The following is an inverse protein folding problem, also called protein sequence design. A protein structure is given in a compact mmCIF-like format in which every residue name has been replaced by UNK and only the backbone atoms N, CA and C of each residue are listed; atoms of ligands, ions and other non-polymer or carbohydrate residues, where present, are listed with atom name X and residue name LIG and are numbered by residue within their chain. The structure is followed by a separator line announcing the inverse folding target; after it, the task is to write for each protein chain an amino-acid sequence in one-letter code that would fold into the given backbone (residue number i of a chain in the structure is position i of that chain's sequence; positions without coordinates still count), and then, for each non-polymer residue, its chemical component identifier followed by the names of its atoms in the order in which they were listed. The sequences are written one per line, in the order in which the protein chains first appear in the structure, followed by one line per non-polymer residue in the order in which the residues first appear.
data_IF_975395899981
#
_entry.id   IF_975395899981
#
_cell.length_a   1.000
_cell.length_b   1.000
_cell.length_c   1.000
_cell.angle_alpha   90.00
_cell.angle_beta   90.00
_cell.angle_gamma   90.00
#
_symmetry.space_group_name_H-M   'P 1'
#
loop_
_entity.id
_entity.type
_entity.pdbx_description
1 polymer ?
#
# COMPACT_ATOMS: atom_id res chain seq x y z
N UNK A 1 -1.20 -28.41 -8.45
CA UNK A 1 -0.94 -26.94 -8.75
C UNK A 1 -2.02 -25.42 -8.74
N UNK A 2 -3.04 -25.74 -9.10
CA UNK A 2 -4.37 -24.97 -8.65
C UNK A 2 -4.99 -24.46 -7.46
N UNK A 3 -5.34 -25.18 -6.85
CA UNK A 3 -5.61 -25.83 -5.45
C UNK A 3 -4.59 -24.92 -4.57
N UNK A 4 -3.33 -25.43 -4.64
CA UNK A 4 -2.38 -24.98 -3.71
C UNK A 4 -2.01 -23.80 -4.33
N UNK A 5 -2.30 -22.78 -5.00
CA UNK A 5 -1.90 -21.60 -5.64
C UNK A 5 -3.22 -20.65 -4.61
N UNK A 6 -4.00 -21.09 -4.71
CA UNK A 6 -5.79 -20.56 -4.03
C UNK A 6 -5.24 -20.34 -2.55
N UNK A 7 -5.26 -21.39 -2.27
CA UNK A 7 -5.04 -21.40 -0.82
C UNK A 7 -4.35 -20.87 -0.06
N UNK A 8 -3.01 -20.57 -0.94
CA UNK A 8 -1.91 -19.68 -0.46
C UNK A 8 -2.58 -18.59 -0.37
N UNK A 9 -3.14 -17.82 -1.42
CA UNK A 9 -3.31 -16.58 -1.55
C UNK A 9 -4.59 -16.50 -0.55
N UNK A 10 -5.58 -17.62 -0.30
CA UNK A 10 -6.62 -17.04 0.80
C UNK A 10 -5.99 -17.11 2.11
N UNK A 11 -5.01 -17.93 3.04
CA UNK A 11 -4.11 -17.43 3.95
C UNK A 11 -3.35 -16.32 3.97
N UNK A 12 -2.82 -15.90 2.50
CA UNK A 12 -2.17 -14.53 2.50
C UNK A 12 -3.15 -13.51 3.03
N UNK A 13 -4.35 -14.14 2.00
CA UNK A 13 -5.26 -12.56 1.65
C UNK A 13 -5.45 -12.36 3.44
N UNK A 14 -5.92 -13.32 4.53
CA UNK A 14 -6.11 -13.61 5.62
C UNK A 14 -5.32 -12.93 6.36
N UNK A 15 -4.22 -13.42 6.64
CA UNK A 15 -2.97 -12.63 7.18
C UNK A 15 -2.63 -11.22 6.77
N UNK A 16 -3.04 -10.73 5.87
CA UNK A 16 -2.52 -9.70 5.26
C UNK A 16 -3.76 -8.04 6.05
N UNK A 17 -4.68 -9.22 5.61
CA UNK A 17 -6.03 -8.10 6.02
C UNK A 17 -6.18 -7.86 7.65
N UNK A 18 -5.47 -9.19 8.31
CA UNK A 18 -5.50 -9.05 10.07
C UNK A 18 -4.33 -7.86 9.67
N UNK A 19 -2.95 -7.92 9.27
CA UNK A 19 -2.05 -6.68 9.68
C UNK A 19 -2.18 -5.71 8.98
N UNK A 20 -3.18 -4.83 8.43
CA UNK A 20 -3.67 -3.97 7.72
C UNK A 20 -4.34 -3.07 8.97
N UNK A 21 -5.30 -4.37 9.25
CA UNK A 21 -6.55 -3.86 10.98
C UNK A 21 -5.55 -3.42 11.91
N UNK A 22 -4.49 -3.88 11.81
CA UNK A 22 -3.35 -3.67 13.02
C UNK A 22 -2.79 -2.51 12.90
N UNK A 23 -2.29 -2.14 11.60
CA UNK A 23 -0.95 -0.90 11.25
C UNK A 23 -1.78 0.47 11.35
N UNK A 24 -3.77 0.12 10.67
CA UNK A 24 -4.53 1.33 10.85
C UNK A 24 -4.60 1.71 12.50
N UNK A 25 -5.21 0.39 13.34
CA UNK A 25 -5.44 0.73 14.92
C UNK A 25 -4.00 1.56 15.15
N UNK A 26 -3.09 1.05 15.13
CA UNK A 26 -2.21 2.34 15.54
C UNK A 26 -1.82 3.30 15.06
N UNK A 27 -2.11 3.73 13.69
CA UNK A 27 -2.47 5.16 13.07
C UNK A 27 -3.14 5.40 13.79
N UNK A 28 -4.32 5.35 14.02
CA UNK A 28 -5.49 5.96 14.45
C UNK A 28 -5.19 6.07 16.35
N UNK A 29 -4.72 5.64 16.64
CA UNK A 29 -3.73 5.99 17.80
C UNK A 29 -3.04 6.63 18.34
N UNK A 30 -1.89 7.16 17.09
CA UNK A 30 -1.06 7.81 16.93
C UNK A 30 -1.44 9.27 16.69
N UNK A 31 -2.63 9.37 16.07
CA UNK A 31 -3.15 10.32 15.50
C UNK A 31 -4.01 10.90 16.80
N UNK A 32 -4.31 10.34 18.06
CA UNK A 32 -5.92 10.52 18.88
C UNK A 32 -7.18 10.51 18.27
N UNK A 33 -7.27 9.62 17.43
CA UNK A 33 -8.47 9.44 17.26
C UNK A 33 -9.07 8.52 17.52
N UNK A 34 -10.57 8.50 17.97
CA UNK A 34 -11.00 7.24 18.22
C UNK A 34 -10.62 6.31 17.99
N UNK A 35 -10.51 5.10 18.37
CA UNK A 35 -10.02 3.93 17.71
C UNK A 35 -11.35 3.25 16.57
N UNK A 36 -12.27 3.47 17.26
CA UNK A 36 -13.78 3.50 16.16
C UNK A 36 -13.90 4.01 14.53
N UNK A 37 -13.14 5.00 14.67
CA UNK A 37 -13.29 5.88 13.43
C UNK A 37 -12.78 5.26 12.04
N UNK A 38 -11.37 4.82 12.19
CA UNK A 38 -10.91 4.25 11.53
C UNK A 38 -10.98 2.29 11.27
N UNK A 39 -11.20 1.92 12.49
CA UNK A 39 -11.50 0.28 12.42
C UNK A 39 -13.12 0.23 12.10
N UNK A 40 -14.02 1.29 11.76
CA UNK A 40 -15.62 1.27 11.22
C UNK A 40 -15.22 1.38 9.55
N UNK A 41 -14.36 2.78 9.20
CA UNK A 41 -14.16 2.90 7.94
C UNK A 41 -13.76 1.42 7.24
N UNK A 42 -12.65 0.46 7.53
CA UNK A 42 -11.66 -0.32 6.47
C UNK A 42 -12.14 -1.82 7.08
N UNK A 43 -12.66 -2.49 8.11
CA UNK A 43 -13.15 -3.40 8.59
C UNK A 43 -14.12 -4.37 7.62
N UNK A 44 -15.20 -3.56 7.30
CA UNK A 44 -16.07 -3.97 5.72
C UNK A 44 -15.28 -3.66 4.40
N UNK A 45 -14.39 -2.93 4.58
CA UNK A 45 -13.75 -2.40 3.56
C UNK A 45 -13.49 -3.41 2.25
N UNK A 46 -12.88 -3.11 1.62
CA UNK A 46 -12.41 -4.01 0.33
C UNK A 46 -10.95 -4.24 0.03
N UNK A 47 -10.95 -5.20 -0.21
CA UNK A 47 -8.60 -5.59 -0.44
C UNK A 47 -8.91 -6.37 -1.81
N UNK A 48 -7.87 -6.01 -2.50
CA UNK A 48 -7.61 -6.67 -3.91
C UNK A 48 -6.03 -6.54 -3.86
N UNK A 49 -5.84 -7.32 -4.44
CA UNK A 49 -4.22 -8.03 -4.76
C UNK A 49 -4.19 -7.81 -6.76
N UNK A 50 -3.25 -7.56 -6.23
CA UNK A 50 -2.16 -7.15 -7.68
C UNK A 50 -0.95 -8.13 -7.50
N UNK A 51 -0.74 -9.41 -8.59
CA UNK A 51 0.39 -9.45 -8.64
C UNK A 51 1.26 -9.14 -10.03
N UNK A 52 2.76 -8.58 -9.67
CA UNK A 52 3.61 -8.14 -10.74
C UNK A 52 4.67 -8.44 -11.78
N UNK A 53 4.53 -8.88 -12.83
CA UNK A 53 5.70 -9.63 -13.07
C UNK A 53 6.55 -8.69 -14.16
N UNK A 54 7.60 -8.38 -14.22
CA UNK A 54 8.72 -7.13 -14.57
C UNK A 54 9.63 -8.22 -15.23
N UNK A 55 9.63 -8.38 -16.64
CA UNK A 55 10.50 -9.12 -17.21
C UNK A 55 12.02 -8.33 -17.66
N UNK A 56 12.68 -8.88 -17.60
CA UNK A 56 14.50 -8.44 -18.41
C UNK A 56 14.15 -7.50 -19.68
N UNK A 57 14.28 -5.82 -19.73
CA UNK A 57 13.63 -5.25 -20.50
C UNK A 57 15.02 -4.76 -21.53
N UNK A 58 15.50 -5.03 -22.81
CA UNK A 58 16.91 -4.44 -23.31
C UNK A 58 17.17 -3.64 -23.32
N UNK A 59 15.98 -2.08 -23.31
CA UNK A 59 16.64 -0.69 -23.06
C UNK A 59 15.72 -0.10 -22.29
N UNK A 60 15.93 -0.62 -20.68
CA UNK A 60 14.74 0.18 -19.57
C UNK A 60 15.13 1.19 -19.22
N UNK A 61 16.19 2.18 -20.08
CA UNK A 61 16.07 3.80 -20.28
C UNK A 61 15.20 4.25 -21.18
N UNK A 62 14.43 3.40 -21.74
CA UNK A 62 13.25 3.47 -22.49
C UNK A 62 11.94 2.90 -22.34
N UNK A 63 11.56 2.43 -21.10
CA UNK A 63 10.70 1.72 -20.97
C UNK A 63 10.72 2.01 -19.32
N UNK A 64 8.89 1.62 -19.02
CA UNK A 64 9.43 1.67 -17.20
C UNK A 64 8.19 0.22 -17.26
N UNK A 65 8.09 -0.32 -16.10
CA UNK A 65 7.30 -1.10 -15.49
C UNK A 65 6.38 -0.93 -14.77
N UNK A 66 6.15 -0.04 -13.91
CA UNK A 66 4.90 0.86 -13.95
C UNK A 66 4.91 2.73 -13.66
N UNK A 67 3.73 3.11 -14.28
CA UNK A 67 4.43 4.44 -14.39
C UNK A 67 4.01 5.00 -12.78
N UNK A 68 4.36 5.80 -12.62
CA UNK A 68 4.59 6.99 -11.67
C UNK A 68 3.28 7.54 -11.41
N UNK A 69 2.83 6.63 -10.03
CA UNK A 69 1.27 7.02 -9.61
C UNK A 69 1.39 6.94 -8.08
N UNK A 70 0.26 7.78 -7.50
CA UNK A 70 -0.28 7.32 -6.13
C UNK A 70 -1.35 6.10 -5.90
N UNK A 71 -1.53 5.78 -4.61
CA UNK A 71 -2.20 4.63 -4.62
C UNK A 71 -3.76 5.20 -4.29
N UNK A 72 -5.02 4.95 -5.05
CA UNK A 72 -5.96 5.49 -4.67
C UNK A 72 -6.86 4.56 -3.94
N UNK A 73 -5.98 4.25 -3.05
CA UNK A 73 -6.80 2.85 -1.91
C UNK A 73 -6.23 3.82 -0.10
N UNK A 74 -6.69 3.27 0.71
CA UNK A 74 -6.04 3.35 2.13
C UNK A 74 -4.84 3.09 2.66
N UNK A 75 -4.56 1.96 2.26
CA UNK A 75 -3.15 1.52 2.58
C UNK A 75 -2.82 0.09 2.20
N UNK A 76 -1.40 0.30 1.03
CA UNK A 76 -0.95 -0.84 0.75
C UNK A 76 -0.04 -1.55 1.13
N UNK A 77 -0.24 -2.76 1.46
CA UNK A 77 1.24 -3.79 1.83
C UNK A 77 1.69 -4.58 0.38
N UNK A 78 2.75 -4.28 0.80
CA UNK A 78 3.73 -4.99 -0.90
C UNK A 78 4.64 -5.90 -0.40
N UNK A 79 4.83 -7.23 -1.03
CA UNK A 79 5.10 -7.53 -1.25
C UNK A 79 6.54 -7.75 -2.26
N UNK A 80 7.81 -8.02 -2.32
CA UNK A 80 8.69 -8.47 -3.30
C UNK A 80 8.90 -9.93 -2.84
N UNK A 81 8.81 -10.27 -4.01
CA UNK A 81 9.00 -11.96 -4.21
C UNK A 81 10.59 -12.28 -4.19
N UNK A 82 11.30 -11.54 -4.98
CA UNK A 82 13.21 -11.80 -4.89
C UNK A 82 13.65 -10.46 -4.87
N UNK A 83 15.05 -10.72 -5.04
CA UNK A 83 15.83 -9.44 -4.48
C UNK A 83 15.98 -8.58 -5.25
N UNK A 84 15.39 -8.38 -6.24
CA UNK A 84 15.56 -7.53 -7.65
C UNK A 84 14.83 -5.80 -7.27
N UNK A 85 15.47 -5.17 -6.89
CA UNK A 85 15.18 -3.55 -6.73
C UNK A 85 14.64 -3.09 -8.32
N UNK A 86 13.54 -2.51 -8.33
CA UNK A 86 12.94 -1.41 -9.00
C UNK A 86 11.81 -0.72 -8.29
N UNK A 87 10.73 -0.76 -7.57
CA UNK A 87 10.62 0.66 -6.69
C UNK A 87 10.93 1.52 -6.52
N UNK A 88 10.39 2.54 -6.48
CA UNK A 88 11.43 4.25 -6.18
C UNK A 88 9.83 5.03 -5.66
N UNK A 89 10.42 5.81 -5.06
CA UNK A 89 9.37 6.42 -4.44
C UNK A 89 9.96 8.19 -4.78
N UNK A 90 8.99 9.14 -5.06
CA UNK A 90 9.12 9.97 -4.97
C UNK A 90 9.26 10.99 -3.52
N UNK A 91 10.50 11.74 -3.10
CA UNK A 91 10.76 12.37 -2.27
C UNK A 91 11.25 13.36 -2.33
N UNK A 92 10.87 14.56 -2.24
CA UNK A 92 11.68 16.31 -2.43
C UNK A 92 12.07 16.31 -3.92
N UNK A 93 11.44 16.06 -4.97
CA UNK A 93 11.19 16.03 -6.65
C UNK A 93 12.48 14.91 -6.99
N UNK A 94 13.27 14.08 -6.01
CA UNK A 94 13.75 12.87 -6.47
C UNK A 94 13.24 11.27 -6.66
N UNK A 95 13.57 10.57 -6.96
CA UNK A 95 13.43 9.35 -7.00
C UNK A 95 14.21 8.64 -6.31
N UNK A 96 13.38 8.01 -4.87
CA UNK A 96 14.62 7.12 -3.57
C UNK A 96 14.51 5.55 -4.59
N UNK A 97 14.94 5.09 -4.60
CA UNK A 97 15.18 3.23 -4.87
C UNK A 97 14.68 3.04 -3.36
N UNK A 98 13.51 1.56 -3.03
CA UNK A 98 13.11 0.91 -2.02
C UNK A 98 13.83 -0.16 -2.06
N UNK A 99 14.87 -0.50 -1.38
CA UNK A 99 15.51 -1.57 -1.07
C UNK A 99 14.67 -2.79 -0.33
N UNK A 100 14.65 -4.31 -1.21
CA UNK A 100 14.24 -4.98 -0.43
C UNK A 100 14.83 -5.79 0.59
N UNK A 101 14.43 -5.91 1.25
CA UNK A 101 14.70 -6.57 2.88
C UNK A 101 14.06 -7.80 2.77
N UNK A 102 15.25 -8.52 3.26
CA UNK A 102 14.18 -10.16 3.39
C UNK A 102 13.52 -10.35 4.61
N UNK A 103 11.98 -10.31 4.50
CA UNK A 103 11.08 -11.10 5.53
C UNK A 103 10.42 -9.49 6.00
N UNK A 104 10.12 -8.90 4.77
CA UNK A 104 9.90 -7.51 5.65
C UNK A 104 8.62 -7.32 4.15
N UNK A 105 7.47 -6.50 4.54
CA UNK A 105 7.09 -5.81 3.76
C UNK A 105 7.33 -4.07 3.14
N UNK A 106 6.84 -3.85 2.29
CA UNK A 106 6.63 -2.17 2.13
C UNK A 106 5.18 -1.98 2.18
N UNK A 107 4.71 -0.98 3.00
CA UNK A 107 3.86 -0.23 3.70
C UNK A 107 3.67 0.73 2.97
N UNK A 108 2.86 1.67 2.33
CA UNK A 108 2.91 3.07 1.86
C UNK A 108 1.45 3.36 2.01
N UNK A 109 0.68 4.88 2.62
CA UNK A 109 -0.32 5.20 2.32
C UNK A 109 -0.76 5.58 0.95
N UNK A 110 -1.86 5.32 1.01
CA UNK A 110 -3.04 5.93 -0.33
C UNK A 110 -3.38 7.22 -0.19
N UNK A 111 -4.55 7.63 -1.11
CA UNK A 111 -5.07 9.14 -0.93
C UNK A 111 -6.04 8.92 -0.12
N UNK A 112 -6.71 8.18 -0.05
CA UNK A 112 -7.86 7.72 0.63
C UNK A 112 -7.69 8.08 2.45
N UNK A 113 -6.68 7.54 2.63
CA UNK A 113 -5.85 7.39 3.78
C UNK A 113 -5.52 8.86 4.39
N UNK A 114 -4.52 9.37 3.50
CA UNK A 114 -4.33 11.13 3.07
C UNK A 114 -5.41 11.89 3.44
N UNK A 115 -6.46 11.57 3.18
CA UNK A 115 -8.03 12.41 2.94
C UNK A 115 -8.38 12.43 4.45
N UNK A 116 -8.55 10.98 5.04
CA UNK A 116 -8.91 10.19 6.19
C UNK A 116 -8.17 11.27 7.45
N UNK A 117 -7.12 11.13 7.25
CA UNK A 117 -5.82 11.92 7.72
C UNK A 117 -5.43 13.26 8.01
N UNK A 118 -6.24 14.18 7.00
CA UNK A 118 -6.47 15.67 6.80
C UNK A 118 -5.39 15.75 6.43
N UNK A 119 -4.49 15.01 5.67
CA UNK A 119 -3.04 15.42 5.02
C UNK A 119 -2.05 15.10 6.49
N UNK A 120 -2.39 14.84 7.29
CA UNK A 120 -0.96 14.42 8.00
C UNK A 120 -0.25 12.98 8.14
N UNK A 121 -0.72 12.26 7.09
CA UNK A 121 -0.25 11.25 6.26
C UNK A 121 -0.25 11.25 5.06
N UNK A 122 1.00 11.44 4.17
CA UNK A 122 0.93 11.91 3.11
C UNK A 122 1.03 10.56 2.12
N UNK A 123 0.10 10.10 1.03
CA UNK A 123 0.38 9.53 0.09
C UNK A 123 1.33 9.76 -1.39
N UNK A 124 2.41 8.63 -1.13
CA UNK A 124 3.57 9.35 -1.88
C UNK A 124 3.70 8.78 -3.54
N UNK A 125 4.00 9.25 -4.49
CA UNK A 125 3.88 9.04 -5.81
C UNK A 125 5.19 8.28 -5.44
N UNK A 126 5.29 6.97 -6.63
CA UNK A 126 6.03 6.04 -6.75
C UNK A 126 6.12 5.05 -8.13
N UNK A 127 6.75 4.39 -8.62
CA UNK A 127 6.99 3.74 -9.90
C UNK A 127 7.82 2.41 -9.95
N UNK A 128 7.71 1.72 -10.99
CA UNK A 128 8.51 0.23 -10.83
C UNK A 128 9.50 0.83 -12.19
N UNK A 129 10.97 0.49 -11.94
CA UNK A 129 11.56 0.72 -12.71
C UNK A 129 11.83 -0.90 -13.55
N UNK A 130 12.42 -1.34 -14.41
CA UNK A 130 13.00 -2.04 -15.25
C UNK A 130 14.35 -2.38 -15.51
N UNK A 131 15.15 -3.65 -15.43
CA UNK A 131 16.20 -3.38 -16.05
C UNK A 131 16.15 -4.81 -17.33
N UNK A 132 17.92 -4.93 -17.58
CA UNK A 132 18.17 -6.16 -19.09
C UNK A 132 18.51 -7.20 -18.31
N UNK A 133 18.59 -7.17 -16.94
CA UNK A 133 19.45 -8.52 -16.46
C UNK A 133 18.25 -9.91 -16.37
N UNK A 134 17.10 -9.48 -15.13
CA UNK A 134 16.85 -10.18 -14.02
C UNK A 134 15.45 -9.51 -14.21
N UNK A 135 14.32 -10.75 -14.02
CA UNK A 135 13.11 -10.31 -14.04
C UNK A 135 12.47 -9.54 -12.48
N UNK A 136 11.69 -8.83 -12.00
CA UNK A 136 11.53 -8.56 -10.48
C UNK A 136 9.47 -8.76 -10.76
N UNK A 137 9.13 -9.69 -9.32
CA UNK A 137 8.05 -10.04 -8.87
C UNK A 137 7.83 -9.42 -7.66
N UNK A 138 6.93 -9.25 -7.41
CA UNK A 138 5.93 -8.36 -6.40
C UNK A 138 4.03 -8.89 -6.64
N UNK A 139 3.90 -8.80 -5.26
CA UNK A 139 2.32 -8.97 -4.88
C UNK A 139 2.09 -7.34 -3.87
N UNK A 140 1.40 -6.88 -4.70
CA UNK A 140 0.65 -5.46 -4.23
C UNK A 140 -0.84 -6.08 -3.28
N UNK A 141 -0.96 -5.77 -2.01
CA UNK A 141 -2.56 -5.74 -1.42
C UNK A 141 -2.53 -4.72 -1.05
N UNK A 142 -4.11 -4.18 -1.49
CA UNK A 142 -4.73 -3.02 -1.04
C UNK A 142 -5.66 -3.15 -0.26
N UNK A 143 -6.47 -1.84 0.63
CA UNK A 143 -7.22 -2.05 1.30
C UNK A 143 -7.59 -0.65 1.21
N UNK A 144 -9.22 -0.50 0.58
CA UNK A 144 -10.18 0.36 0.65
C UNK A 144 -10.71 0.49 1.92
N UNK A 145 -11.37 1.47 2.32
CA UNK A 145 -12.51 1.40 3.19
C UNK A 145 -13.68 1.11 2.02
N UNK A 146 -14.63 0.72 2.79
CA UNK A 146 -15.80 0.43 2.47
C UNK A 146 -16.47 2.07 1.30
N UNK A 147 -17.73 0.83 0.52
CA UNK A 147 -17.55 2.18 -1.10
C UNK A 147 -18.84 2.98 -0.42
N UNK A 148 -19.88 2.85 0.87
CA UNK A 148 -20.52 3.72 1.20
C UNK A 148 -20.25 4.56 2.45
N UNK A 149 -18.73 4.22 2.94
CA UNK A 149 -18.34 4.92 4.36
C UNK A 149 -18.85 6.52 4.49
N UNK A 150 -19.01 6.94 5.49
CA UNK A 150 -18.83 8.32 5.48
C UNK A 150 -17.35 8.68 5.52
N UNK A 151 -16.58 8.96 4.67
CA UNK A 151 -15.30 9.15 5.08
C UNK A 151 -14.94 10.75 6.15
N UNK A 152 -16.21 11.73 5.86
CA UNK A 152 -15.67 12.88 6.84
C UNK A 152 -16.15 12.45 8.35
N UNK A 153 -16.32 11.43 8.81
CA UNK A 153 -16.41 11.35 10.25
C UNK A 153 -15.51 11.27 10.74
N UNK A 154 -14.16 10.65 10.62
CA UNK A 154 -12.86 10.44 10.93
C UNK A 154 -12.08 12.48 11.03
N UNK A 155 -12.35 13.34 10.19
CA UNK A 155 -11.78 14.65 9.91
C UNK A 155 -12.32 15.44 11.23
N UNK A 156 -13.79 14.80 11.88
CA UNK A 156 -14.61 16.08 12.93
C UNK A 156 -13.76 16.01 13.99
N UNK A 157 -13.25 14.49 14.43
CA UNK A 157 -12.68 14.20 15.65
C UNK A 157 -11.29 14.77 15.54
N UNK A 158 -10.04 15.17 14.37
CA UNK A 158 -9.20 15.42 14.56
C UNK A 158 -8.81 17.09 14.76
N UNK A 159 -10.06 17.62 14.48
CA UNK A 159 -10.34 19.48 14.63
C UNK A 159 -10.42 19.52 16.18
N UNK A 160 -11.15 18.30 16.78
CA UNK A 160 -11.44 18.70 18.99
C UNK A 160 -10.01 18.27 19.46
N UNK A 161 -9.37 17.36 18.66
CA UNK A 161 -8.34 16.67 19.53
C UNK A 161 -7.19 17.47 19.50
N UNK A 162 -6.92 18.65 18.44
CA UNK A 162 -5.74 19.84 18.02
C UNK A 162 -5.75 21.47 19.02
N UNK A 163 -7.28 21.36 19.57
CA UNK A 163 -7.50 22.33 20.95
C UNK A 163 -6.70 22.29 22.01
#
# INVERSE_FOLDING_TARGET
MFFECRDTLEAYSLDLKALAMKILDLMAKALKMEAVDMKVLFEEGHQAMRMNYYPPCPQPELAIGLNSHSDAVGLTILLQINEMEGLQIRQNGMWIPVKPLQNAFVVNIGDILEIVTNGIYRSIEHRATVNSECERLSIATFYSPKLDGDMLLSQRDLHYSNK
#
